data_IF_077400496747
#
_entry.id   IF_077400496747
#
_cell.length_a   1.000
_cell.length_b   1.000
_cell.length_c   1.000
_cell.angle_alpha   90.00
_cell.angle_beta   90.00
_cell.angle_gamma   90.00
#
_symmetry.space_group_name_H-M   'P 1'
#
loop_
_entity.id
_entity.type
_entity.pdbx_description
1 polymer ?
#
# COMPACT_ATOMS: atom_id res chain seq x y z
N UNK A 1 -1.66 27.79 -9.58
CA UNK A 1 -1.50 26.42 -10.31
C UNK A 1 -0.62 25.91 -10.61
N UNK A 2 0.07 25.84 -12.04
CA UNK A 2 1.43 24.89 -12.40
C UNK A 2 2.15 24.49 -11.29
N UNK A 3 3.04 25.95 -10.57
CA UNK A 3 4.06 26.11 -9.94
C UNK A 3 3.27 25.48 -8.29
N UNK A 4 2.04 25.62 -7.80
CA UNK A 4 1.98 24.51 -6.94
C UNK A 4 1.47 23.51 -6.93
N UNK A 5 1.18 22.47 -8.17
CA UNK A 5 1.01 21.58 -8.64
C UNK A 5 2.63 20.68 -8.71
N UNK A 6 2.91 21.27 -9.17
CA UNK A 6 4.98 20.89 -9.03
C UNK A 6 5.28 20.83 -7.79
N UNK A 7 5.04 21.88 -6.79
CA UNK A 7 5.07 21.54 -5.42
C UNK A 7 4.65 20.89 -5.21
N UNK A 8 3.17 20.14 -4.76
CA UNK A 8 2.94 19.11 -4.11
C UNK A 8 3.56 18.02 -5.06
N UNK A 9 3.59 17.63 -6.27
CA UNK A 9 4.26 16.01 -7.02
C UNK A 9 5.85 16.26 -6.25
N UNK A 10 6.50 16.93 -5.87
CA UNK A 10 7.64 16.92 -5.86
C UNK A 10 8.06 16.68 -4.22
N UNK A 11 7.15 16.93 -3.53
CA UNK A 11 7.03 16.65 -1.92
C UNK A 11 6.35 15.41 -1.83
N UNK A 12 5.58 14.85 -2.67
CA UNK A 12 4.71 13.50 -2.52
C UNK A 12 5.74 12.45 -2.76
N UNK A 13 6.49 13.03 -4.03
CA UNK A 13 7.56 11.91 -4.34
C UNK A 13 8.45 11.72 -3.71
N UNK A 14 9.16 12.89 -2.96
CA UNK A 14 10.20 12.55 -1.56
C UNK A 14 9.65 11.55 -0.47
N UNK A 15 8.13 12.14 0.01
CA UNK A 15 7.44 11.05 1.02
C UNK A 15 7.34 9.52 0.14
N UNK A 16 7.40 9.32 -0.83
CA UNK A 16 7.33 8.29 -1.46
C UNK A 16 8.33 7.58 -1.17
N UNK A 17 9.78 8.40 -1.86
CA UNK A 17 10.98 7.91 -1.65
C UNK A 17 11.07 7.85 0.00
N UNK A 18 11.21 8.31 0.55
CA UNK A 18 11.50 8.12 1.98
C UNK A 18 11.12 6.24 2.10
N UNK A 19 9.44 6.78 2.22
CA UNK A 19 8.80 5.79 2.48
C UNK A 19 9.54 4.22 2.12
N UNK A 20 9.65 4.21 0.82
CA UNK A 20 9.99 3.33 0.41
C UNK A 20 11.43 2.89 0.91
N UNK A 21 12.18 3.82 1.43
CA UNK A 21 13.88 3.28 1.74
C UNK A 21 13.23 3.17 3.07
N UNK A 22 12.67 3.10 4.14
CA UNK A 22 12.46 2.28 4.98
C UNK A 22 11.43 1.23 5.20
N UNK A 23 10.63 0.95 3.80
CA UNK A 23 10.64 -0.91 3.84
C UNK A 23 11.61 -1.70 3.43
N UNK A 24 12.52 -1.20 2.37
CA UNK A 24 13.30 -1.83 1.76
C UNK A 24 14.44 -2.16 3.19
N UNK A 25 14.55 -1.11 4.21
CA UNK A 25 14.96 -1.56 5.22
C UNK A 25 15.07 -2.54 6.72
N UNK A 26 13.22 -2.33 6.32
CA UNK A 26 13.05 -3.65 7.41
C UNK A 26 12.89 -4.90 6.67
N UNK A 27 12.72 -4.82 5.13
CA UNK A 27 13.02 -6.46 4.90
C UNK A 27 14.73 -6.85 4.45
N UNK A 28 15.26 -6.16 4.42
CA UNK A 28 16.81 -5.99 4.55
C UNK A 28 17.23 -6.64 6.15
N UNK A 29 16.74 -6.07 7.31
CA UNK A 29 16.36 -6.27 8.58
C UNK A 29 15.62 -8.11 9.05
N UNK A 30 14.77 -8.10 8.11
CA UNK A 30 13.84 -9.36 8.57
C UNK A 30 14.93 -10.61 7.80
N UNK A 31 15.53 -9.93 6.90
CA UNK A 31 16.15 -11.59 5.82
C UNK A 31 17.53 -11.00 6.38
N UNK A 32 18.45 -10.42 7.00
CA UNK A 32 19.51 -10.72 8.12
C UNK A 32 18.98 -11.60 9.74
N UNK A 33 17.60 -10.93 9.84
CA UNK A 33 17.93 -11.91 10.86
C UNK A 33 17.16 -13.47 10.97
N UNK A 34 16.17 -13.71 9.87
CA UNK A 34 16.63 -15.39 9.25
C UNK A 34 17.93 -15.87 8.86
N UNK A 35 18.67 -14.93 8.76
CA UNK A 35 19.92 -15.76 8.02
C UNK A 35 21.01 -16.38 9.05
N UNK A 36 20.83 -14.77 9.88
CA UNK A 36 21.92 -15.47 11.12
C UNK A 36 21.11 -16.25 12.10
N UNK A 37 19.95 -16.87 11.98
CA UNK A 37 19.42 -17.80 12.80
C UNK A 37 19.21 -17.32 14.31
N UNK A 38 18.67 -15.94 14.49
CA UNK A 38 17.92 -15.42 15.33
C UNK A 38 16.76 -15.56 15.55
N UNK A 39 16.55 -15.92 14.38
CA UNK A 39 14.61 -15.89 14.38
C UNK A 39 14.19 -18.01 14.77
N UNK A 40 13.30 -18.04 15.79
CA UNK A 40 13.38 -19.26 16.18
C UNK A 40 12.48 -19.85 14.52
N UNK A 41 13.04 -21.31 14.36
CA UNK A 41 12.02 -22.38 13.57
C UNK A 41 11.14 -21.92 12.74
N UNK A 42 9.80 -22.13 14.35
CA UNK A 42 8.59 -21.49 14.63
C UNK A 42 7.81 -20.67 14.25
N UNK A 43 8.75 -19.61 14.12
CA UNK A 43 8.25 -18.08 13.58
C UNK A 43 8.91 -17.44 12.25
N UNK A 44 9.76 -18.80 12.12
CA UNK A 44 10.47 -17.81 10.11
C UNK A 44 9.49 -17.85 9.08
N UNK A 45 8.34 -18.51 9.60
CA UNK A 45 7.18 -18.22 8.38
C UNK A 45 6.74 -16.95 8.40
N UNK A 46 6.14 -16.22 9.67
CA UNK A 46 5.88 -15.18 10.09
C UNK A 46 6.67 -14.39 9.34
N UNK A 47 8.19 -14.05 9.81
CA UNK A 47 9.20 -13.04 9.12
C UNK A 47 9.22 -13.01 7.86
N UNK A 48 9.04 -14.34 7.55
CA UNK A 48 9.06 -14.34 5.71
C UNK A 48 7.85 -13.85 5.08
N UNK A 49 7.09 -13.80 6.01
CA UNK A 49 5.26 -13.51 5.45
C UNK A 49 5.17 -11.93 5.53
N UNK A 50 5.83 -11.50 6.97
CA UNK A 50 5.63 -9.81 7.27
C UNK A 50 6.89 -9.27 6.35
N UNK A 51 7.91 -9.87 5.91
CA UNK A 51 8.87 -9.44 4.59
C UNK A 51 7.92 -9.41 3.48
N UNK A 52 7.49 -10.41 3.12
CA UNK A 52 6.71 -10.43 1.55
C UNK A 52 5.85 -9.03 1.67
N UNK A 53 4.93 -8.90 2.85
CA UNK A 53 4.32 -8.02 2.92
C UNK A 53 4.84 -6.52 2.86
N UNK A 54 5.56 -6.25 3.69
CA UNK A 54 6.77 -4.61 3.06
C UNK A 54 6.81 -4.58 2.03
N UNK A 55 7.05 -5.99 0.79
CA UNK A 55 7.69 -5.56 -1.03
C UNK A 55 6.50 -5.53 -1.19
N UNK A 56 5.40 -6.28 -1.12
CA UNK A 56 4.12 -5.69 -1.44
C UNK A 56 3.78 -3.97 -1.52
N UNK A 57 3.89 -3.82 -0.25
CA UNK A 57 3.64 -2.33 0.57
C UNK A 57 4.47 -1.11 -0.31
N UNK A 58 5.54 -1.39 -0.63
CA UNK A 58 6.61 -0.97 -1.06
C UNK A 58 6.48 -0.80 -2.68
N UNK A 59 6.09 -1.95 -3.32
CA UNK A 59 4.97 -1.92 -4.63
C UNK A 59 4.21 -0.98 -5.17
N UNK A 60 3.12 -0.71 -4.19
CA UNK A 60 1.83 0.12 -4.27
C UNK A 60 2.69 1.35 -4.26
N UNK A 61 3.35 2.04 -2.93
CA UNK A 61 4.02 3.18 -2.85
C UNK A 61 4.59 3.40 -3.89
N UNK A 62 5.68 2.64 -4.55
CA UNK A 62 5.80 3.32 -6.18
C UNK A 62 4.96 3.29 -7.03
N UNK A 63 4.33 2.15 -7.42
CA UNK A 63 3.03 2.73 -8.41
C UNK A 63 2.17 3.60 -7.88
N UNK A 64 1.94 4.20 -6.48
CA UNK A 64 1.23 5.46 -6.07
C UNK A 64 2.14 6.72 -6.98
N UNK A 65 3.13 6.84 -6.47
CA UNK A 65 4.09 7.76 -6.95
C UNK A 65 4.04 7.65 -8.63
N UNK A 66 4.06 6.83 -9.03
CA UNK A 66 3.84 6.99 -10.72
C UNK A 66 2.65 7.33 -11.33
N UNK A 67 1.74 7.04 -10.39
CA UNK A 67 0.84 7.13 -10.80
C UNK A 67 0.60 9.27 -10.27
N UNK A 68 1.05 9.59 -10.10
CA UNK A 68 0.84 11.00 -9.34
C UNK A 68 1.91 12.02 -10.39
N UNK A 69 2.99 11.34 -10.83
CA UNK A 69 3.52 11.74 -12.19
C UNK A 69 2.67 11.40 -13.21
N UNK A 70 2.24 10.59 -13.59
CA UNK A 70 1.43 10.18 -14.75
C UNK A 70 0.10 11.25 -15.05
N UNK A 71 0.00 11.86 -13.69
CA UNK A 71 -1.78 12.74 -13.70
C UNK A 71 -1.11 13.94 -13.01
N UNK A 72 -0.15 14.40 -13.34
CA UNK A 72 0.53 16.23 -13.46
C UNK A 72 0.46 16.71 -14.72
N UNK A 73 0.07 15.64 -15.76
CA UNK A 73 -0.44 16.48 -17.20
C UNK A 73 -1.90 16.39 -17.48
N UNK A 74 -2.63 15.83 -16.51
CA UNK A 74 -3.98 16.11 -16.53
C UNK A 74 -4.93 17.55 -15.86
N UNK A 75 -3.63 18.18 -15.66
CA UNK A 75 -4.01 19.69 -14.79
C UNK A 75 -4.23 20.72 -15.93
N UNK A 76 -5.30 20.76 -15.94
CA UNK A 76 -5.83 21.88 -17.13
C UNK A 76 -6.17 22.99 -16.81
N UNK A 77 -6.91 22.88 -15.41
CA UNK A 77 -7.94 24.05 -14.96
C UNK A 77 -7.66 24.26 -13.37
N UNK A 78 -8.65 24.99 -12.81
CA UNK A 78 -8.92 24.54 -11.02
C UNK A 78 -9.44 23.41 -10.30
N UNK A 79 -10.28 22.89 -11.57
CA UNK A 79 -11.36 21.53 -11.07
C UNK A 79 -10.19 20.37 -11.13
N UNK A 80 -9.74 20.45 -11.96
CA UNK A 80 -8.39 19.12 -12.02
C UNK A 80 -7.47 19.56 -11.64
N UNK A 81 -7.04 20.91 -10.82
CA UNK A 81 -6.00 20.95 -10.04
C UNK A 81 -6.50 20.79 -8.82
N UNK A 82 -7.64 20.14 -8.18
CA UNK A 82 -8.25 19.94 -6.91
C UNK A 82 -8.15 18.54 -7.07
N UNK A 83 -9.03 17.80 -8.13
CA UNK A 83 -8.92 16.36 -8.05
C UNK A 83 -7.23 15.84 -7.95
N UNK A 84 -6.25 16.97 -8.60
CA UNK A 84 -5.01 16.25 -8.49
C UNK A 84 -4.56 16.13 -7.17
N UNK A 85 -4.61 17.91 -6.21
CA UNK A 85 -4.37 17.56 -4.86
C UNK A 85 -4.81 16.52 -3.81
N UNK A 86 -5.93 16.32 -4.13
CA UNK A 86 -6.90 15.20 -3.23
C UNK A 86 -5.93 13.80 -3.59
N UNK A 87 -5.37 13.57 -5.24
CA UNK A 87 -5.02 12.33 -5.50
C UNK A 87 -3.44 12.60 -4.69
N UNK A 88 -2.29 13.83 -4.94
CA UNK A 88 -1.46 13.64 -3.81
C UNK A 88 -1.35 13.41 -2.44
N UNK A 89 -2.47 14.02 -1.73
CA UNK A 89 -2.96 13.82 -0.55
C UNK A 89 -2.84 12.55 -0.14
N UNK A 90 -3.68 11.45 -0.79
CA UNK A 90 -4.08 10.22 -0.75
C UNK A 90 -2.98 9.94 -0.58
N UNK A 91 -1.96 9.75 -1.54
CA UNK A 91 -0.65 9.37 -1.37
C UNK A 91 0.41 9.69 -0.43
N UNK A 92 0.56 10.95 0.06
CA UNK A 92 0.97 10.81 1.15
C UNK A 92 0.33 10.04 2.30
N UNK A 93 -1.00 10.08 1.87
CA UNK A 93 -1.75 9.09 3.68
C UNK A 93 -1.18 7.59 3.19
N UNK A 94 -0.82 6.91 2.17
CA UNK A 94 -0.90 6.03 1.47
C UNK A 94 1.11 5.87 1.71
N UNK A 95 2.30 6.75 2.22
CA UNK A 95 3.09 7.24 2.59
C UNK A 95 3.53 6.85 3.50
N UNK A 96 3.04 7.48 4.29
CA UNK A 96 2.76 7.73 6.14
C UNK A 96 2.08 6.35 6.71
N UNK A 97 0.94 5.38 6.28
CA UNK A 97 0.67 4.50 6.61
C UNK A 97 1.68 3.40 6.46
N UNK A 98 2.27 3.28 5.09
CA UNK A 98 3.53 2.42 4.95
C UNK A 98 4.66 2.30 5.84
N UNK A 99 5.05 3.74 6.24
CA UNK A 99 6.06 3.42 7.47
C UNK A 99 5.77 3.27 8.59
N UNK A 100 4.30 3.55 9.23
CA UNK A 100 3.68 2.63 9.99
C UNK A 100 3.95 1.19 9.93
N UNK A 101 3.74 0.64 9.18
CA UNK A 101 3.79 -0.55 8.68
C UNK A 101 4.81 -1.49 8.85
N UNK A 102 6.16 -0.56 8.16
CA UNK A 102 7.79 -1.21 8.42
C UNK A 102 7.71 -1.15 10.07
N UNK A 103 7.34 -0.39 10.94
CA UNK A 103 7.48 -0.33 12.18
C UNK A 103 7.20 -2.22 12.77
N UNK A 104 5.42 -2.21 12.64
CA UNK A 104 5.64 -3.41 13.01
C UNK A 104 5.39 -4.73 12.35
N UNK A 105 6.69 -4.87 11.61
CA UNK A 105 6.95 -5.64 10.74
C UNK A 105 8.67 -6.07 11.65
N UNK A 106 9.06 -4.69 12.02
CA UNK A 106 9.95 -4.84 12.68
C UNK A 106 10.26 -5.23 14.10
N UNK A 107 8.90 -4.98 15.04
CA UNK A 107 8.44 -5.34 15.84
C UNK A 107 8.00 -6.94 15.49
N UNK A 108 7.38 -7.51 14.98
CA UNK A 108 7.59 -9.04 14.30
C UNK A 108 8.91 -9.48 14.48
N UNK A 109 9.82 -8.91 13.90
CA UNK A 109 11.36 -9.86 13.69
C UNK A 109 11.94 -9.52 15.16
N UNK A 110 11.93 -8.68 15.98
CA UNK A 110 12.00 -8.63 17.20
C UNK A 110 11.49 -9.96 18.24
N UNK A 111 10.29 -9.35 18.02
CA UNK A 111 9.24 -11.14 18.84
C UNK A 111 9.35 -12.30 18.59
N UNK A 112 10.09 -12.13 17.27
CA UNK A 112 10.44 -13.49 16.36
C UNK A 112 11.73 -14.18 17.78
N UNK A 113 12.63 -13.09 17.54
CA UNK A 113 13.76 -13.76 18.63
C UNK A 113 13.41 -14.28 20.55
N UNK A 114 12.24 -13.37 20.57
CA UNK A 114 12.12 -13.62 22.54
C UNK A 114 10.95 -14.51 22.65
N UNK A 115 10.14 -15.10 21.60
CA UNK A 115 9.37 -15.74 21.83
C UNK A 115 7.77 -15.28 23.06
N UNK A 116 7.47 -13.85 23.15
CA UNK A 116 6.45 -13.46 22.95
C UNK A 116 5.55 -13.04 22.22
N UNK A 117 4.09 -14.72 22.55
CA UNK A 117 3.45 -15.01 21.74
C UNK A 117 2.22 -13.88 21.93
N UNK A 118 1.75 -12.91 22.85
CA UNK A 118 0.87 -12.21 23.15
C UNK A 118 1.49 -10.81 22.85
N UNK A 119 3.08 -10.24 22.82
CA UNK A 119 3.15 -9.52 22.15
C UNK A 119 2.86 -9.37 20.65
N UNK A 120 3.39 -10.78 19.76
CA UNK A 120 3.28 -11.22 18.99
C UNK A 120 2.14 -11.10 17.92
N UNK A 121 0.85 -11.37 18.71
CA UNK A 121 -0.31 -11.22 18.51
C UNK A 121 -0.83 -9.92 18.27
N UNK A 122 -0.16 -8.74 18.94
CA UNK A 122 -0.88 -7.79 18.65
C UNK A 122 -0.24 -6.83 17.95
N UNK A 123 0.93 -7.21 17.67
CA UNK A 123 2.16 -6.36 16.66
C UNK A 123 1.30 -6.81 15.30
N UNK A 124 0.81 -8.46 15.05
CA UNK A 124 0.86 -9.27 13.75
C UNK A 124 -0.99 -8.31 13.34
N UNK A 125 -1.63 -8.37 14.78
CA UNK A 125 -2.67 -7.60 14.50
C UNK A 125 -2.75 -6.12 14.18
N UNK A 126 -1.93 -5.39 14.68
CA UNK A 126 -1.81 -4.01 14.20
C UNK A 126 -0.93 -3.74 12.61
N UNK A 127 -0.30 -5.23 12.23
CA UNK A 127 -0.09 -5.15 11.06
C UNK A 127 -0.50 -5.13 10.18
N UNK A 128 -1.83 -6.13 10.24
CA UNK A 128 -2.93 -6.64 9.42
C UNK A 128 -4.20 -5.59 8.89
N UNK A 129 -3.96 -4.69 10.55
CA UNK A 129 -5.13 -3.65 10.09
C UNK A 129 -4.36 -2.10 9.25
N UNK A 130 -3.02 -2.41 9.50
CA UNK A 130 -2.29 -1.05 8.55
C UNK A 130 -2.49 -1.70 7.11
N UNK A 131 -2.19 -3.12 6.79
CA UNK A 131 -2.54 -3.73 5.15
C UNK A 131 -4.26 -3.54 5.17
N UNK A 132 -4.93 -3.56 6.03
CA UNK A 132 -6.36 -2.87 5.20
C UNK A 132 -6.22 -1.56 5.11
N UNK A 133 -5.89 -0.27 5.95
CA UNK A 133 -5.72 0.67 5.55
C UNK A 133 -4.80 1.13 4.52
N UNK A 134 -3.79 0.19 4.03
CA UNK A 134 -3.26 0.74 2.42
C UNK A 134 -3.94 0.31 1.60
N UNK A 135 -4.62 -0.71 1.72
CA UNK A 135 -5.78 -1.36 0.54
C UNK A 135 -6.71 0.01 1.03
N UNK A 136 -7.46 0.63 1.61
CA UNK A 136 -8.15 1.51 1.77
C UNK A 136 -7.99 2.81 0.77
N UNK A 137 -6.53 3.05 1.34
CA UNK A 137 -5.62 4.49 0.60
C UNK A 137 -5.73 4.37 -0.87
N UNK A 138 -5.30 2.58 -1.58
CA UNK A 138 -5.49 2.67 -2.79
C UNK A 138 -6.42 2.61 -3.81
N UNK A 139 -7.56 2.41 -2.70
CA UNK A 139 -8.77 2.37 -3.41
C UNK A 139 -9.61 3.61 -3.88
N UNK A 140 -8.78 4.95 -2.67
CA UNK A 140 -9.23 5.99 -2.64
C UNK A 140 -8.56 6.48 -4.10
N UNK A 141 -6.90 6.05 -4.10
CA UNK A 141 -6.25 6.63 -5.47
C UNK A 141 -6.82 6.00 -6.41
N UNK A 142 -7.36 4.97 -6.40
CA UNK A 142 -7.73 4.54 -8.12
C UNK A 142 -9.20 5.32 -7.93
N UNK A 143 -10.22 5.58 -6.89
CA UNK A 143 -11.20 6.40 -7.06
C UNK A 143 -10.83 7.81 -7.71
N UNK A 144 -9.95 8.54 -7.04
CA UNK A 144 -9.29 10.02 -7.32
C UNK A 144 -8.71 10.33 -8.77
N UNK A 145 -8.15 9.32 -9.12
CA UNK A 145 -7.45 8.88 -11.00
C UNK A 145 -8.44 8.70 -11.66
N UNK A 146 -9.91 8.24 -11.29
CA UNK A 146 -10.40 7.54 -12.35
C UNK A 146 -11.23 9.09 -12.63
N UNK A 147 -11.69 9.56 -11.02
CA UNK A 147 -12.37 10.96 -11.38
C UNK A 147 -11.18 11.87 -12.40
N UNK A 148 -9.61 11.99 -12.29
CA UNK A 148 -9.25 13.13 -13.08
C UNK A 148 -9.43 12.40 -14.48
N UNK A 149 -9.55 11.05 -14.80
CA UNK A 149 -9.24 10.46 -15.98
C UNK A 149 -10.58 10.53 -16.66
N UNK A 150 -11.85 10.62 -16.16
CA UNK A 150 -12.74 10.97 -16.74
C UNK A 150 -13.36 10.95 -18.04
N UNK A 151 -12.37 11.82 -19.03
CA UNK A 151 -12.78 12.28 -20.36
C UNK A 151 -12.29 11.12 -21.33
N UNK A 152 -12.11 9.95 -20.96
CA UNK A 152 -11.68 9.25 -22.11
C UNK A 152 -12.70 7.29 -22.13
N UNK A 153 -12.68 7.27 -20.86
CA UNK A 153 -12.92 5.58 -20.86
C UNK A 153 -13.79 5.12 -19.53
N UNK A 154 -15.19 5.34 -19.99
CA UNK A 154 -15.83 4.90 -18.80
C UNK A 154 -16.44 3.41 -18.25
N UNK A 155 -15.71 2.99 -19.36
CA UNK A 155 -15.95 1.29 -19.48
C UNK A 155 -14.93 0.23 -18.69
N UNK A 156 -13.67 0.68 -18.85
CA UNK A 156 -12.70 0.22 -17.97
C UNK A 156 -12.00 0.64 -16.85
N UNK A 157 -12.56 2.16 -16.37
CA UNK A 157 -13.02 3.22 -15.15
C UNK A 157 -14.05 2.19 -14.30
N UNK A 158 -14.64 1.85 -14.72
CA UNK A 158 -16.06 1.17 -14.29
C UNK A 158 -15.49 -0.80 -13.62
N UNK A 159 -14.48 -0.69 -14.62
CA UNK A 159 -13.97 -2.60 -13.72
C UNK A 159 -13.07 -1.96 -12.58
N UNK A 160 -12.21 -0.84 -12.92
CA UNK A 160 -11.33 -0.56 -11.65
C UNK A 160 -11.92 -0.36 -10.53
N UNK A 161 -13.26 0.35 -10.41
CA UNK A 161 -13.56 1.23 -9.48
C UNK A 161 -14.79 -0.09 -8.85
N UNK A 162 -15.38 -1.29 -9.44
CA UNK A 162 -15.70 -2.63 -9.26
C UNK A 162 -14.28 -3.24 -8.07
N UNK A 163 -13.25 -3.32 -9.33
CA UNK A 163 -12.38 -4.54 -8.30
C UNK A 163 -11.84 -3.61 -6.88
N UNK A 164 -11.70 -2.61 -7.13
CA UNK A 164 -11.38 -1.72 -5.69
C UNK A 164 -12.22 -2.08 -4.78
N UNK A 165 -13.91 -1.93 -5.06
CA UNK A 165 -14.96 -2.25 -3.88
C UNK A 165 -14.80 -4.06 -3.36
N UNK A 166 -14.20 -4.70 -3.84
CA UNK A 166 -14.15 -5.91 -3.93
C UNK A 166 -12.97 -6.38 -3.64
N UNK A 167 -11.90 -5.59 -3.18
CA UNK A 167 -10.63 -5.54 -2.32
C UNK A 167 -10.92 -5.10 -1.56
N UNK A 168 -11.91 -4.03 -1.38
CA UNK A 168 -12.29 -3.09 0.25
C UNK A 168 -13.17 -4.35 1.10
N UNK A 169 -13.98 -4.61 0.51
CA UNK A 169 -14.94 -5.99 1.24
C UNK A 169 -13.80 -7.23 1.88
N UNK A 170 -12.89 -7.44 0.74
CA UNK A 170 -12.37 -8.37 1.22
C UNK A 170 -11.49 -8.03 2.71
N UNK A 171 -11.15 -6.45 2.43
CA UNK A 171 -9.90 -6.40 3.64
C UNK A 171 -11.03 -5.85 5.15
N UNK A 172 -12.41 -5.86 4.94
CA UNK A 172 -13.19 -5.95 5.66
C UNK A 172 -13.52 -6.98 6.37
N UNK A 173 -13.24 -8.00 5.05
CA UNK A 173 -13.62 -9.34 5.75
C UNK A 173 -12.57 -9.97 6.38
N UNK A 174 -11.20 -9.63 6.28
CA UNK A 174 -10.23 -9.71 6.77
C UNK A 174 -9.55 -9.20 8.41
N UNK A 175 -10.23 -8.07 8.41
CA UNK A 175 -10.22 -7.36 9.79
C UNK A 175 -10.90 -8.01 10.74
N UNK A 176 -12.46 -8.58 10.07
CA UNK A 176 -13.40 -8.82 11.23
C UNK A 176 -13.02 -10.85 11.46
N UNK A 177 -11.96 -11.43 10.81
CA UNK A 177 -11.54 -12.94 11.21
C UNK A 177 -10.20 -12.69 11.97
N UNK A 178 -9.32 -11.42 11.80
CA UNK A 178 -8.71 -11.25 12.78
C UNK A 178 -9.07 -10.90 14.63
N UNK A 179 -10.34 -9.97 14.48
CA UNK A 179 -11.36 -10.25 15.71
C UNK A 179 -11.59 -11.22 16.33
N UNK A 180 -11.27 -12.20 15.90
CA UNK A 180 -11.70 -13.74 16.42
C UNK A 180 -10.37 -14.63 16.29
N UNK A 181 -9.54 -14.22 15.52
CA UNK A 181 -8.10 -15.43 15.18
C UNK A 181 -7.36 -16.01 16.67
N UNK A 182 -7.45 -17.11 16.03
CA UNK A 182 -6.45 -17.51 17.10
C UNK A 182 -4.45 -17.61 16.92
N UNK A 183 -3.49 -18.23 17.71
CA UNK A 183 -2.27 -18.09 16.91
C UNK A 183 -1.89 -18.57 16.30
N UNK A 184 -2.60 -19.81 15.56
CA UNK A 184 -2.31 -20.87 14.41
C UNK A 184 -2.73 -20.12 13.26
N UNK A 185 -4.08 -19.10 13.75
CA UNK A 185 -4.61 -18.33 12.01
C UNK A 185 -3.50 -17.33 11.86
N UNK A 186 -2.83 -16.54 12.52
CA UNK A 186 -1.79 -15.80 12.12
C UNK A 186 -1.14 -15.65 11.32
N UNK A 187 -0.58 -17.16 10.56
CA UNK A 187 0.34 -16.94 9.46
C UNK A 187 -0.66 -16.92 8.23
N UNK A 188 -1.90 -17.71 8.20
CA UNK A 188 -2.78 -17.58 6.59
C UNK A 188 -3.40 -16.14 6.71
N UNK A 189 -3.75 -15.43 7.79
CA UNK A 189 -3.94 -14.13 7.96
C UNK A 189 -3.57 -13.28 7.24
N UNK A 190 -1.78 -13.27 7.74
CA UNK A 190 -0.96 -12.28 7.17
C UNK A 190 -0.55 -13.16 5.65
N UNK A 191 -0.90 -13.76 5.43
CA UNK A 191 -0.76 -14.62 3.71
C UNK A 191 -2.00 -13.43 2.63
N UNK A 192 -3.29 -13.65 3.63
CA UNK A 192 -4.21 -12.84 2.60
C UNK A 192 -4.27 -11.51 2.87
N UNK A 193 -3.61 -11.04 3.93
CA UNK A 193 -3.16 -9.53 3.79
C UNK A 193 -2.24 -9.16 2.40
N UNK A 194 -1.41 -9.69 2.49
CA UNK A 194 -0.39 -10.21 1.25
C UNK A 194 -1.29 -10.09 0.00
N UNK A 195 -1.87 -10.98 -0.03
CA UNK A 195 -2.81 -11.19 -1.57
C UNK A 195 -3.22 -10.15 -1.62
N UNK A 196 -4.18 -9.01 -0.57
CA UNK A 196 -4.82 -8.11 -1.01
C UNK A 196 -3.99 -6.73 -1.45
N UNK A 197 -2.84 -6.61 -0.92
CA UNK A 197 -1.70 -5.50 -0.55
C UNK A 197 -1.73 -5.53 -2.40
N UNK A 198 -1.08 -7.18 -2.82
CA UNK A 198 -0.87 -7.23 -4.13
C UNK A 198 -2.05 -7.10 -5.38
N UNK A 199 -2.82 -7.30 -5.03
CA UNK A 199 -4.45 -7.13 -5.71
C UNK A 199 -4.33 -5.57 -5.79
N UNK A 200 -4.45 -4.93 -4.64
CA UNK A 200 -4.39 -3.38 -5.11
C UNK A 200 -3.43 -2.55 -5.69
N UNK A 201 -2.21 -3.23 -5.64
CA UNK A 201 -0.80 -2.83 -6.32
C UNK A 201 -1.14 -2.89 -7.76
N UNK A 202 -1.55 -4.17 -8.55
CA UNK A 202 -2.13 -4.21 -9.61
C UNK A 202 -2.66 -3.42 -10.00
N UNK A 203 -4.01 -3.29 -9.13
CA UNK A 203 -5.52 -2.16 -9.93
C UNK A 203 -4.64 -0.55 -9.89
N UNK A 204 -3.61 -0.01 -8.96
CA UNK A 204 -3.07 0.85 -8.77
C UNK A 204 -2.02 1.70 -10.14
N UNK A 205 -1.54 0.27 -10.50
CA UNK A 205 -0.47 0.26 -11.99
C UNK A 205 -1.70 0.23 -12.67
N UNK A 206 -2.78 -0.30 -13.67
CA UNK A 206 -3.88 -0.50 -14.61
C UNK A 206 -4.38 0.74 -14.24
N UNK A 207 -4.84 1.19 -13.37
CA UNK A 207 -4.82 3.34 -13.13
C UNK A 207 -4.15 3.48 -14.15
N UNK A 208 -2.67 3.68 -13.33
CA UNK A 208 -1.45 4.31 -14.14
C UNK A 208 -1.20 4.44 -15.64
N UNK A 209 -1.64 3.41 -15.74
CA UNK A 209 -1.87 2.73 -17.34
C UNK A 209 -2.97 3.49 -17.87
N UNK A 210 -4.02 3.40 -17.34
CA UNK A 210 -5.13 4.53 -18.03
C UNK A 210 -5.04 6.20 -18.19
N UNK A 211 -4.17 6.44 -17.26
CA UNK A 211 -3.67 8.05 -17.09
C UNK A 211 -2.54 7.99 -18.26
N UNK A 212 -1.62 7.31 -18.42
CA UNK A 212 -0.98 7.26 -19.77
C UNK A 212 -1.77 7.23 -21.28
N UNK A 213 -2.36 5.92 -21.05
CA UNK A 213 -2.79 6.24 -22.07
C UNK A 213 -4.22 7.25 -22.48
N UNK A 214 -4.42 7.81 -21.47
CA UNK A 214 -5.68 8.90 -21.96
C UNK A 214 -4.98 10.44 -21.81
N UNK A 215 -3.48 10.30 -22.05
CA UNK A 215 -2.49 11.16 -22.19
C UNK A 215 -3.04 11.03 -23.96
N UNK A 216 -3.32 11.97 -24.77
CA UNK A 216 -3.31 12.77 -25.70
C UNK A 216 -1.81 13.41 -25.89
N UNK A 217 -1.18 12.38 -26.63
CA UNK A 217 0.06 12.99 -27.13
C UNK A 217 -0.09 13.19 -28.87
N UNK A 218 0.47 14.35 -29.57
CA UNK A 218 0.74 14.62 -30.79
C UNK A 218 2.18 13.88 -30.48
#
# INVERSE_FOLDING_TARGET
MRKDVIVFEIRTVQDTDTAILELDDAVRESTAALDCGKVRPSASGLVRNASGLVRDASGLVRDASGLVRDATGLVTDDETAFMYRELTEAVQNLSRGTVQFSRYVRRVVTLAETADVSALEQDVSGLVRDASGLVRDASGLISNASGLVRGTSIEKINAHIERADEIDKRAETLENQLRYAETEDVVLLAGQASGLVRDASGLVRDASGLVRDSGLLP
#
